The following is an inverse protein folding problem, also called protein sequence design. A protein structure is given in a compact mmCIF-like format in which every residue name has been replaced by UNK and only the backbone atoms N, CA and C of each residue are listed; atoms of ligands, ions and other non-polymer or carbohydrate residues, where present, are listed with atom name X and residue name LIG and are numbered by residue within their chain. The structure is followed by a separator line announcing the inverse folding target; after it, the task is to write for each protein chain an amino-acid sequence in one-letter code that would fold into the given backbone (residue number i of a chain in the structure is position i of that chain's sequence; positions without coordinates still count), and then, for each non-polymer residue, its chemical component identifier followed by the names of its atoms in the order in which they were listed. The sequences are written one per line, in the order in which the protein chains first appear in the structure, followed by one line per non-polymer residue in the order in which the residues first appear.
data_IF_510025500099
#
_entry.id   IF_510025500099
#
_cell.length_a   1.000
_cell.length_b   1.000
_cell.length_c   1.000
_cell.angle_alpha   90.00
_cell.angle_beta   90.00
_cell.angle_gamma   90.00
#
_symmetry.space_group_name_H-M   'P 1'
#
loop_
_entity.id
_entity.type
_entity.pdbx_description
1 polymer ?
#
# COMPACT_ATOMS: atom_id res chain seq x y z
N UNK A 1 -13.48 1.11 41.27
CA UNK A 1 -13.23 1.43 40.20
C UNK A 1 -14.44 0.77 39.02
N UNK A 2 -14.94 1.64 38.67
CA UNK A 2 -16.27 1.58 37.76
C UNK A 2 -15.90 1.18 36.23
N UNK A 3 -16.08 0.20 35.90
CA UNK A 3 -15.89 0.08 34.39
C UNK A 3 -16.64 0.73 33.69
N UNK A 4 -16.29 1.24 32.85
CA UNK A 4 -16.94 2.07 31.97
C UNK A 4 -17.64 1.53 30.80
N UNK A 5 -18.89 0.80 31.03
CA UNK A 5 -19.30 0.44 30.05
C UNK A 5 -19.64 0.77 28.55
N UNK A 6 -18.91 0.74 27.69
CA UNK A 6 -19.26 1.31 26.35
C UNK A 6 -21.00 1.48 26.43
N UNK A 7 -21.64 2.59 26.55
CA UNK A 7 -22.87 2.70 26.33
C UNK A 7 -23.29 2.24 24.81
N UNK A 8 -24.56 2.56 24.37
CA UNK A 8 -25.01 2.07 23.10
C UNK A 8 -24.38 3.60 22.23
N UNK A 9 -24.66 4.74 23.26
CA UNK A 9 -24.47 5.96 22.56
C UNK A 9 -22.88 5.99 22.12
N UNK A 10 -21.54 5.63 22.69
CA UNK A 10 -19.97 5.46 22.37
C UNK A 10 -19.84 4.97 21.44
N UNK A 11 -20.52 3.05 21.26
CA UNK A 11 -21.15 2.72 20.06
C UNK A 11 -21.05 2.83 18.88
N UNK A 12 -22.05 3.85 18.42
CA UNK A 12 -23.11 4.79 17.45
C UNK A 12 -22.09 5.68 17.48
N UNK A 13 -21.31 6.44 18.41
CA UNK A 13 -19.90 7.36 18.33
C UNK A 13 -18.59 7.07 17.40
N UNK A 14 -18.36 6.31 17.61
CA UNK A 14 -16.80 5.14 17.24
C UNK A 14 -17.70 4.32 15.75
N UNK A 15 -18.73 3.92 15.80
CA UNK A 15 -19.30 3.82 14.13
C UNK A 15 -18.63 5.37 13.17
N UNK A 16 -19.74 5.97 13.62
CA UNK A 16 -19.95 7.49 13.25
C UNK A 16 -18.36 7.82 12.33
N UNK A 17 -17.40 7.78 13.59
CA UNK A 17 -16.28 8.03 13.32
C UNK A 17 -15.16 7.59 12.52
N UNK A 18 -15.45 5.45 12.28
CA UNK A 18 -15.57 4.38 11.18
C UNK A 18 -15.87 4.89 10.18
N UNK A 19 -16.97 5.39 9.71
CA UNK A 19 -17.51 5.60 8.43
C UNK A 19 -17.03 7.08 8.10
N UNK A 20 -16.52 7.80 8.71
CA UNK A 20 -16.09 9.24 7.91
C UNK A 20 -14.88 8.90 7.58
N UNK A 21 -14.06 8.07 7.97
CA UNK A 21 -12.66 7.46 8.28
C UNK A 21 -12.70 7.25 6.45
N UNK A 22 -13.84 6.12 6.47
CA UNK A 22 -13.95 4.98 4.81
C UNK A 22 -14.46 6.43 4.22
N UNK A 23 -15.15 6.81 4.02
CA UNK A 23 -15.74 7.48 3.24
C UNK A 23 -14.76 8.87 2.59
N UNK A 24 -13.66 9.54 3.65
CA UNK A 24 -12.67 10.13 3.12
C UNK A 24 -11.42 9.56 2.20
N UNK A 25 -11.50 7.92 2.61
CA UNK A 25 -10.54 7.45 1.76
C UNK A 25 -11.40 6.74 0.52
N UNK A 26 -12.52 6.94 0.88
CA UNK A 26 -13.13 6.52 -0.83
C UNK A 26 -13.21 7.51 -1.51
N UNK A 27 -13.37 8.93 -1.02
CA UNK A 27 -13.64 9.94 -1.88
C UNK A 27 -12.11 10.32 -2.58
N UNK A 28 -11.09 9.94 -1.74
CA UNK A 28 -9.62 10.38 -1.93
C UNK A 28 -9.28 9.34 -3.15
N UNK A 29 -9.84 8.09 -3.11
CA UNK A 29 -9.59 7.19 -4.29
C UNK A 29 -10.97 7.33 -5.92
N UNK A 30 -11.43 8.10 -5.01
CA UNK A 30 -12.50 8.17 -6.69
C UNK A 30 -12.07 9.47 -7.23
N UNK A 31 -11.26 10.96 -5.90
CA UNK A 31 -10.41 11.95 -6.62
C UNK A 31 -8.75 11.78 -7.44
N UNK A 32 -8.51 10.12 -7.61
CA UNK A 32 -7.46 10.00 -7.76
C UNK A 32 -6.04 10.36 -7.23
N UNK A 33 -6.32 10.66 -5.56
CA UNK A 33 -5.53 10.93 -4.90
C UNK A 33 -4.88 10.16 -3.85
N UNK A 34 -5.64 9.52 -3.51
CA UNK A 34 -5.19 7.62 -3.34
C UNK A 34 -3.85 6.95 -4.40
N UNK A 35 -4.17 7.53 -5.60
CA UNK A 35 -3.65 6.52 -6.03
C UNK A 35 -2.09 7.39 -6.66
N UNK A 36 -1.49 8.02 -6.31
CA UNK A 36 -0.23 9.15 -6.02
C UNK A 36 0.32 8.19 -4.87
N UNK A 37 -0.08 7.55 -3.68
CA UNK A 37 0.84 6.31 -3.03
C UNK A 37 1.19 5.51 -3.83
N UNK A 38 0.05 4.55 -3.93
CA UNK A 38 -0.16 3.32 -4.86
C UNK A 38 1.13 3.61 -5.80
N UNK A 39 0.70 4.41 -6.72
CA UNK A 39 1.69 4.80 -8.14
C UNK A 39 3.28 5.25 -7.88
N UNK A 40 3.28 5.89 -6.46
CA UNK A 40 4.81 6.14 -6.30
C UNK A 40 5.49 4.73 -5.91
N UNK A 41 5.01 3.95 -5.34
CA UNK A 41 5.35 2.60 -5.41
C UNK A 41 5.37 1.53 -6.27
N UNK A 42 4.87 2.05 -6.87
CA UNK A 42 4.75 1.25 -8.70
C UNK A 42 6.07 1.81 -9.45
N UNK A 43 6.03 2.82 -9.45
CA UNK A 43 7.09 3.91 -10.45
C UNK A 43 8.25 3.47 -9.65
N UNK A 44 8.47 3.37 -8.86
CA UNK A 44 9.52 3.01 -7.94
C UNK A 44 10.17 1.46 -8.05
N UNK A 45 9.48 0.54 -8.25
CA UNK A 45 9.10 -0.58 -8.39
C UNK A 45 9.80 -1.00 -9.66
N UNK A 46 8.79 0.12 -10.86
CA UNK A 46 9.15 0.02 -12.21
C UNK A 46 10.66 0.26 -12.52
N UNK A 47 10.60 1.54 -12.00
CA UNK A 47 12.51 1.88 -11.82
C UNK A 47 13.24 1.15 -11.85
N UNK A 48 13.28 0.35 -10.46
CA UNK A 48 14.59 -0.73 -10.40
C UNK A 48 14.28 -1.65 -11.13
N UNK A 49 13.66 -2.30 -11.59
CA UNK A 49 13.37 -3.46 -12.27
C UNK A 49 13.56 -3.07 -13.49
N UNK A 50 13.96 -1.50 -14.30
CA UNK A 50 14.08 -1.31 -15.77
C UNK A 50 15.51 -1.20 -15.72
N UNK A 51 16.34 -0.93 -13.83
CA UNK A 51 17.88 -0.83 -14.02
C UNK A 51 18.35 -2.11 -13.83
N UNK A 52 17.83 -2.77 -13.26
CA UNK A 52 17.94 -4.44 -13.40
C UNK A 52 18.01 -5.23 -14.45
N UNK A 53 16.90 -4.95 -15.33
CA UNK A 53 16.48 -5.23 -16.88
C UNK A 53 17.86 -4.74 -17.64
N UNK A 54 18.42 -3.98 -17.49
CA UNK A 54 19.38 -3.03 -18.80
C UNK A 54 21.19 -3.45 -17.79
N UNK A 55 20.85 -3.97 -16.99
CA UNK A 55 21.86 -4.56 -16.41
C UNK A 55 22.19 -6.08 -16.75
N UNK A 56 21.58 -6.39 -17.82
CA UNK A 56 21.09 -7.90 -17.60
C UNK A 56 22.49 -8.13 -18.50
N UNK A 57 23.07 -9.63 -17.55
CA UNK A 57 24.33 -10.66 -17.93
C UNK A 57 23.93 -12.00 -17.77
N UNK A 58 24.04 -12.56 -18.64
CA UNK A 58 24.09 -14.35 -18.96
C UNK A 58 24.94 -15.00 -17.71
N UNK A 59 25.74 -14.69 -17.56
CA UNK A 59 26.82 -15.18 -16.69
C UNK A 59 26.15 -15.46 -15.37
N UNK A 60 24.98 -14.85 -14.74
CA UNK A 60 24.72 -14.65 -13.71
C UNK A 60 23.00 -14.50 -13.90
N UNK A 61 22.36 -15.46 -14.54
CA UNK A 61 20.88 -15.58 -14.54
C UNK A 61 19.45 -16.03 -13.72
N UNK A 62 20.19 -16.64 -12.61
CA UNK A 62 19.34 -17.03 -11.39
C UNK A 62 19.37 -16.28 -10.43
N UNK A 63 20.76 -15.20 -10.10
CA UNK A 63 20.30 -14.03 -9.25
C UNK A 63 19.36 -13.03 -10.05
N UNK A 64 19.80 -12.48 -11.04
CA UNK A 64 18.91 -11.91 -11.94
C UNK A 64 17.07 -11.90 -12.13
N UNK A 65 17.40 -13.24 -12.29
CA UNK A 65 15.53 -13.44 -11.57
C UNK A 65 15.20 -13.58 -10.53
N UNK A 66 16.31 -13.82 -8.89
CA UNK A 66 15.58 -13.50 -7.83
C UNK A 66 15.18 -12.22 -7.56
N UNK A 67 16.61 -11.03 -8.14
CA UNK A 67 16.30 -9.72 -7.59
C UNK A 67 14.85 -9.46 -8.62
N UNK A 68 14.94 -9.70 -9.65
CA UNK A 68 13.35 -9.10 -10.31
C UNK A 68 12.24 -9.73 -9.64
N UNK A 69 11.80 -10.96 -8.99
CA UNK A 69 10.92 -11.82 -8.11
C UNK A 69 10.90 -10.92 -7.02
N UNK A 70 11.81 -10.07 -6.19
CA UNK A 70 12.42 -9.21 -4.87
C UNK A 70 11.78 -8.29 -5.11
N UNK A 71 11.81 -7.40 -6.69
CA UNK A 71 11.05 -5.88 -7.00
C UNK A 71 9.53 -6.35 -7.52
N UNK A 72 9.07 -7.16 -7.87
CA UNK A 72 7.96 -7.63 -7.88
C UNK A 72 7.05 -8.04 -7.51
N UNK A 73 7.62 -8.80 -6.28
CA UNK A 73 6.51 -9.21 -4.46
C UNK A 73 6.21 -7.54 -4.17
N UNK A 74 7.08 -6.59 -4.87
CA UNK A 74 6.97 -5.66 -3.54
C UNK A 74 6.94 -5.45 -1.79
N UNK A 75 7.97 -6.84 -1.65
CA UNK A 75 7.84 -7.35 -0.21
C UNK A 75 8.73 -5.91 0.37
N UNK A 76 7.38 -5.44 1.32
CA UNK A 76 8.06 -4.08 2.42
C UNK A 76 9.37 -4.64 2.97
#
# INVERSE_FOLDING_TARGET
MDVDHPSIGSFLSKLKEVQKLHDYNYEQCIAGKLALIKQKIYREADRRILAKVQLYDESNLLEYLRELAHNFIMDQ
#
